data_IF_694966551482
#
_entry.id   IF_694966551482
#
_cell.length_a   1.000
_cell.length_b   1.000
_cell.length_c   1.000
_cell.angle_alpha   90.00
_cell.angle_beta   90.00
_cell.angle_gamma   90.00
#
_symmetry.space_group_name_H-M   'P 1'
#
loop_
_entity.id
_entity.type
_entity.pdbx_description
1 polymer ?
#
# COMPACT_ATOMS: atom_id res chain seq x y z
N UNK A 1 26.59 25.02 1.33
CA UNK A 1 27.03 24.73 -0.15
C UNK A 1 26.22 24.56 -1.35
N UNK A 2 24.92 23.71 -0.87
CA UNK A 2 23.97 23.61 -2.31
C UNK A 2 23.40 24.33 -2.83
N UNK A 3 22.95 25.75 -2.02
CA UNK A 3 22.27 27.27 -2.16
C UNK A 3 23.35 28.59 -3.28
N UNK A 4 24.79 27.50 -2.58
CA UNK A 4 25.76 28.86 -3.61
C UNK A 4 26.40 28.42 -4.46
N UNK A 5 25.79 26.27 -5.17
CA UNK A 5 26.31 26.11 -6.06
C UNK A 5 24.93 26.40 -7.37
N UNK A 6 23.60 26.49 -6.59
CA UNK A 6 22.71 26.90 -7.56
C UNK A 6 22.79 28.51 -7.79
N UNK A 7 23.42 29.04 -6.73
CA UNK A 7 23.30 30.56 -7.16
C UNK A 7 24.15 31.01 -8.28
N UNK A 8 25.44 29.94 -8.19
CA UNK A 8 26.58 30.20 -9.23
C UNK A 8 26.16 29.92 -10.75
N UNK A 9 25.19 28.61 -10.86
CA UNK A 9 24.78 28.23 -11.98
C UNK A 9 23.62 28.91 -12.13
N UNK A 10 23.16 29.33 -11.80
CA UNK A 10 21.61 30.21 -12.04
C UNK A 10 22.68 31.74 -12.80
N UNK A 11 23.73 32.03 -12.21
CA UNK A 11 24.21 33.15 -12.50
C UNK A 11 24.99 33.42 -14.10
N UNK A 12 25.78 32.25 -13.99
CA UNK A 12 26.51 31.55 -15.39
C UNK A 12 25.21 31.43 -16.12
N UNK A 13 24.13 31.10 -15.92
CA UNK A 13 23.37 30.36 -16.83
C UNK A 13 22.69 32.30 -18.18
N UNK A 14 22.51 33.43 -16.46
CA UNK A 14 22.20 34.35 -16.94
C UNK A 14 23.21 35.37 -17.66
N UNK A 15 24.32 35.23 -17.42
CA UNK A 15 25.89 35.66 -17.64
C UNK A 15 25.95 34.85 -18.83
N UNK A 16 26.15 33.53 -19.50
CA UNK A 16 26.60 33.17 -20.17
C UNK A 16 25.66 32.88 -21.31
N UNK A 17 24.92 31.62 -21.36
CA UNK A 17 23.61 30.87 -21.87
C UNK A 17 22.39 31.78 -22.99
N UNK A 18 22.29 33.13 -21.68
CA UNK A 18 21.26 34.15 -22.37
C UNK A 18 22.08 35.50 -21.76
N UNK A 19 23.02 35.30 -22.82
CA UNK A 19 24.17 36.67 -22.90
C UNK A 19 23.19 37.50 -23.80
N UNK A 20 23.25 36.87 -25.10
CA UNK A 20 22.55 38.26 -25.45
C UNK A 20 21.26 38.43 -25.86
N UNK A 21 20.52 38.23 -24.18
CA UNK A 21 19.63 38.80 -23.92
C UNK A 21 19.38 39.79 -22.84
N UNK A 22 20.46 38.91 -21.72
CA UNK A 22 20.77 39.24 -20.62
C UNK A 22 21.66 40.81 -20.49
N UNK A 23 22.81 40.57 -20.82
CA UNK A 23 23.46 41.82 -21.27
C UNK A 23 22.68 43.10 -21.83
N UNK A 24 22.32 43.06 -22.64
CA UNK A 24 21.82 44.36 -23.35
C UNK A 24 20.52 44.88 -22.27
N UNK A 25 20.16 44.08 -21.95
CA UNK A 25 18.58 44.51 -20.86
C UNK A 25 19.54 44.92 -19.55
N UNK A 26 20.49 44.50 -18.98
CA UNK A 26 21.20 45.34 -17.96
C UNK A 26 21.92 46.57 -18.35
N UNK A 27 22.63 46.70 -19.81
CA UNK A 27 23.21 47.70 -20.09
C UNK A 27 22.48 48.92 -20.23
N UNK A 28 20.98 48.73 -20.49
CA UNK A 28 20.00 49.26 -20.92
C UNK A 28 19.54 49.95 -19.96
N UNK A 29 19.46 48.62 -18.58
CA UNK A 29 18.61 49.62 -17.46
C UNK A 29 19.50 50.58 -16.23
N UNK A 30 21.53 50.25 -16.99
CA UNK A 30 22.40 51.06 -16.43
C UNK A 30 22.19 52.51 -16.97
N UNK A 31 22.44 52.23 -18.28
CA UNK A 31 22.42 53.75 -19.46
C UNK A 31 20.98 54.30 -19.40
N UNK A 32 19.96 53.99 -18.93
CA UNK A 32 18.85 54.35 -18.12
C UNK A 32 18.84 55.31 -17.03
N UNK A 33 19.70 54.52 -15.96
CA UNK A 33 19.46 55.14 -14.86
C UNK A 33 20.68 55.77 -14.45
N UNK A 34 21.75 56.27 -14.61
CA UNK A 34 22.84 57.20 -15.39
C UNK A 34 23.25 58.13 -16.15
N UNK A 35 21.31 58.38 -16.84
CA UNK A 35 21.57 59.21 -18.26
C UNK A 35 22.37 59.01 -19.48
N UNK A 36 22.99 58.30 -19.94
CA UNK A 36 23.99 57.68 -20.70
C UNK A 36 23.20 57.32 -22.04
N UNK A 37 23.98 58.01 -23.07
CA UNK A 37 23.39 57.52 -24.30
C UNK A 37 22.99 55.77 -24.80
N UNK A 38 22.17 55.04 -25.19
CA UNK A 38 22.26 53.46 -25.54
C UNK A 38 23.54 53.35 -26.85
N UNK A 39 24.11 52.50 -26.03
CA UNK A 39 25.02 51.76 -26.61
C UNK A 39 24.67 50.48 -27.50
N UNK A 40 25.12 50.20 -28.85
CA UNK A 40 24.86 49.22 -29.87
C UNK A 40 25.68 48.54 -29.64
N UNK A 41 25.15 47.08 -28.85
CA UNK A 41 25.90 45.87 -28.67
C UNK A 41 25.68 44.63 -29.79
N UNK A 42 26.91 44.18 -30.22
CA UNK A 42 26.76 43.66 -31.58
C UNK A 42 27.00 42.48 -30.90
N UNK A 43 26.37 40.87 -30.97
CA UNK A 43 26.82 39.69 -31.20
C UNK A 43 27.23 39.15 -32.32
N UNK A 44 28.27 38.41 -32.18
CA UNK A 44 28.49 37.41 -33.63
C UNK A 44 27.63 36.34 -33.47
N UNK A 45 27.08 36.22 -34.48
CA UNK A 45 25.60 34.91 -35.03
C UNK A 45 25.75 33.69 -34.21
N UNK A 46 27.29 33.45 -34.37
CA UNK A 46 27.59 32.03 -33.23
C UNK A 46 26.37 32.03 -32.57
N UNK A 47 26.73 33.07 -31.57
CA UNK A 47 26.33 33.45 -30.00
C UNK A 47 25.00 32.80 -30.08
N UNK A 48 24.17 33.39 -30.84
CA UNK A 48 22.59 32.81 -31.01
C UNK A 48 22.32 30.90 -30.61
N UNK A 49 23.47 30.10 -31.19
CA UNK A 49 23.53 28.49 -30.81
C UNK A 49 23.27 28.40 -29.91
N UNK A 50 24.22 29.12 -28.58
CA UNK A 50 24.15 28.75 -27.86
C UNK A 50 23.01 27.85 -26.77
N UNK A 51 21.79 28.95 -27.25
CA UNK A 51 20.70 28.74 -26.72
C UNK A 51 19.97 27.21 -26.98
N UNK A 52 19.57 26.76 -28.16
CA UNK A 52 19.61 25.75 -28.90
C UNK A 52 19.85 24.24 -28.27
N UNK A 53 21.64 24.64 -28.32
CA UNK A 53 22.43 23.92 -27.25
C UNK A 53 22.43 23.08 -26.26
N UNK A 54 21.85 24.45 -25.60
CA UNK A 54 20.98 24.15 -24.26
C UNK A 54 20.17 23.56 -23.57
N UNK A 55 18.96 23.99 -24.52
CA UNK A 55 17.79 23.15 -24.27
C UNK A 55 18.04 21.65 -24.83
N UNK A 56 18.79 21.31 -25.72
CA UNK A 56 18.97 19.76 -26.27
C UNK A 56 19.86 19.48 -25.46
N UNK A 57 20.45 20.18 -24.41
CA UNK A 57 21.42 19.57 -23.54
C UNK A 57 20.61 18.73 -22.33
N UNK A 58 19.51 19.87 -21.94
CA UNK A 58 19.02 19.78 -21.25
C UNK A 58 17.73 18.23 -21.35
N UNK A 59 17.09 18.53 -22.82
CA UNK A 59 16.50 17.33 -23.27
C UNK A 59 17.09 15.97 -23.00
N UNK A 60 18.19 16.48 -23.71
CA UNK A 60 19.52 14.92 -23.66
C UNK A 60 19.56 14.18 -22.29
N UNK A 61 19.50 14.82 -21.13
CA UNK A 61 19.99 15.05 -19.73
C UNK A 61 18.50 14.17 -19.50
N UNK A 62 17.30 15.23 -19.69
CA UNK A 62 16.02 14.13 -19.05
C UNK A 62 16.06 13.03 -19.42
N UNK A 63 16.06 12.39 -20.67
CA UNK A 63 15.61 11.54 -21.60
C UNK A 63 17.10 10.18 -21.22
N UNK A 64 18.13 10.50 -21.03
CA UNK A 64 19.04 9.94 -20.80
C UNK A 64 18.74 9.60 -18.88
N UNK A 65 18.90 10.71 -18.39
CA UNK A 65 17.92 10.03 -16.82
C UNK A 65 16.59 8.98 -16.60
N UNK A 66 15.86 9.46 -17.47
CA UNK A 66 14.43 8.54 -18.05
C UNK A 66 15.30 7.46 -18.36
N UNK A 67 15.61 7.02 -19.22
CA UNK A 67 15.40 5.80 -19.87
C UNK A 67 16.80 4.91 -18.79
N UNK A 68 18.04 5.38 -18.60
CA UNK A 68 19.54 4.78 -17.78
C UNK A 68 18.83 4.55 -16.11
N UNK A 69 17.96 5.42 -15.58
CA UNK A 69 17.68 5.20 -14.24
C UNK A 69 16.94 3.92 -13.87
N UNK A 70 15.89 3.19 -14.66
CA UNK A 70 15.31 2.21 -14.86
C UNK A 70 16.22 0.85 -15.26
N UNK A 71 17.05 1.15 -15.93
CA UNK A 71 18.15 -0.33 -16.56
C UNK A 71 19.44 -0.40 -15.58
N UNK A 72 19.68 0.86 -14.84
CA UNK A 72 20.49 1.15 -13.67
C UNK A 72 20.07 0.09 -12.60
N UNK A 73 18.56 0.55 -12.69
CA UNK A 73 17.52 0.26 -10.82
C UNK A 73 17.57 -1.71 -11.27
N UNK A 74 17.15 -2.11 -12.34
CA UNK A 74 17.52 -3.45 -12.86
C UNK A 74 18.34 -4.07 -12.68
N UNK A 75 19.60 -3.65 -13.22
CA UNK A 75 20.83 -4.60 -13.17
C UNK A 75 21.17 -4.53 -11.72
N UNK A 76 21.15 -3.08 -10.83
CA UNK A 76 21.75 -3.37 -9.44
C UNK A 76 20.52 -4.25 -8.09
N UNK A 77 19.53 -4.26 -8.78
CA UNK A 77 18.59 -5.27 -8.33
C UNK A 77 19.12 -6.80 -8.63
N UNK A 78 19.31 -7.23 -10.08
CA UNK A 78 19.97 -7.97 -10.64
C UNK A 78 21.45 -8.75 -9.49
N UNK A 79 22.09 -7.52 -9.39
CA UNK A 79 23.64 -7.44 -8.69
C UNK A 79 23.60 -7.37 -6.91
N UNK A 80 22.53 -7.28 -6.64
CA UNK A 80 21.85 -6.92 -5.41
C UNK A 80 21.18 -8.24 -4.82
N UNK A 81 22.01 -9.13 -3.63
CA UNK A 81 21.85 -10.55 -3.20
C UNK A 81 20.67 -10.13 -2.56
N UNK A 82 19.32 -10.37 -3.33
CA UNK A 82 17.63 -10.67 -2.58
C UNK A 82 18.29 -10.66 -1.17
N UNK A 83 18.13 -9.63 0.08
CA UNK A 83 17.69 -10.32 1.32
C UNK A 83 16.55 -10.57 1.50
N UNK A 84 16.34 -11.53 2.28
CA UNK A 84 15.02 -12.74 3.05
C UNK A 84 14.29 -11.61 2.92
N UNK A 85 14.26 -10.00 3.80
CA UNK A 85 13.03 -8.95 3.56
C UNK A 85 12.57 -8.62 2.72
N UNK A 86 12.89 -8.99 1.27
CA UNK A 86 12.26 -8.40 0.08
C UNK A 86 11.29 -9.30 -0.25
N UNK A 87 10.73 -10.22 0.17
CA UNK A 87 9.43 -11.12 0.47
C UNK A 87 8.72 -10.97 0.44
N UNK A 88 8.58 -9.97 0.97
CA UNK A 88 6.83 -9.37 1.46
C UNK A 88 6.64 -8.17 0.25
N UNK A 89 6.79 -8.71 -0.73
CA UNK A 89 6.21 -7.63 -2.50
C UNK A 89 4.83 -7.52 -1.41
N UNK A 90 4.19 -6.35 -1.67
CA UNK A 90 2.75 -5.87 -1.95
C UNK A 90 2.07 -7.40 -2.62
N UNK A 91 1.48 -8.49 -2.05
CA UNK A 91 1.36 -9.17 -3.25
C UNK A 91 0.15 -8.75 -3.59
N UNK A 92 -0.05 -8.91 -4.85
CA UNK A 92 -1.09 -8.51 -6.03
C UNK A 92 -2.63 -9.37 -5.40
N UNK A 93 -3.75 -9.09 -4.90
CA UNK A 93 -4.27 -10.38 -4.56
C UNK A 93 -5.24 -11.07 -5.79
N UNK A 94 -4.58 -10.70 -7.10
CA UNK A 94 -4.74 -11.57 -8.37
C UNK A 94 -3.64 -12.68 -8.81
N UNK A 95 -2.46 -12.37 -8.34
CA UNK A 95 -1.17 -13.66 -8.61
C UNK A 95 -1.10 -14.26 -6.81
N UNK A 96 -1.71 -13.70 -5.90
CA UNK A 96 -1.24 -14.45 -4.62
C UNK A 96 -1.32 -16.26 -4.78
N UNK A 97 -1.74 -16.51 -5.62
CA UNK A 97 -2.45 -17.82 -6.05
C UNK A 97 -1.39 -19.21 -6.27
N UNK A 98 -0.30 -18.28 -6.88
CA UNK A 98 0.43 -18.82 -7.65
C UNK A 98 2.00 -18.85 -6.87
N UNK A 99 1.48 -18.06 -5.46
CA UNK A 99 2.69 -18.02 -4.44
C UNK A 99 2.25 -18.90 -3.48
N UNK A 100 1.00 -19.18 -3.03
CA UNK A 100 0.46 -20.00 -1.92
C UNK A 100 1.59 -21.41 -1.97
N UNK A 101 1.89 -21.87 -0.68
CA UNK A 101 2.05 -23.24 -0.87
C UNK A 101 1.23 -24.14 -0.84
N UNK A 102 1.39 -26.07 -1.43
CA UNK A 102 0.36 -26.69 -1.35
C UNK A 102 -0.12 -26.80 0.13
N UNK A 103 -1.65 -26.98 0.54
CA UNK A 103 -2.58 -27.31 1.36
C UNK A 103 -1.88 -28.33 2.28
N UNK A 104 -1.26 -28.50 3.33
CA UNK A 104 -1.54 -29.62 4.03
C UNK A 104 -2.47 -29.93 4.96
N UNK A 105 -2.99 -31.16 5.08
CA UNK A 105 -3.90 -31.01 6.33
C UNK A 105 -3.42 -30.82 7.42
N UNK A 106 -4.74 -30.35 8.57
CA UNK A 106 -4.27 -30.41 9.78
C UNK A 106 -5.32 -30.08 10.75
N UNK A 107 -5.67 -30.43 11.97
CA UNK A 107 -6.20 -30.16 12.87
C UNK A 107 -6.28 -28.85 13.55
N UNK A 108 -6.89 -27.76 13.28
CA UNK A 108 -6.97 -26.35 14.30
C UNK A 108 -7.34 -26.52 15.58
N UNK A 109 -8.18 -27.87 15.95
CA UNK A 109 -7.75 -27.74 17.49
C UNK A 109 -6.69 -27.85 17.87
N UNK A 110 -5.65 -28.62 17.34
CA UNK A 110 -4.43 -29.10 17.94
C UNK A 110 -3.36 -27.68 18.07
N UNK A 111 -4.02 -26.15 17.32
CA UNK A 111 -3.18 -25.25 17.50
C UNK A 111 -3.80 -24.04 18.25
N UNK A 112 -5.29 -24.05 18.99
CA UNK A 112 -5.92 -22.88 19.07
C UNK A 112 -5.65 -23.00 20.72
N UNK A 113 -5.26 -21.72 21.27
CA UNK A 113 -4.40 -21.62 22.39
C UNK A 113 -4.86 -19.70 22.62
N UNK A 114 -5.69 -19.32 23.11
CA UNK A 114 -6.53 -18.19 23.49
C UNK A 114 -5.29 -17.22 24.40
N UNK A 115 -4.28 -17.96 25.08
CA UNK A 115 -3.13 -17.29 26.04
C UNK A 115 -1.82 -16.73 25.05
N UNK A 116 -1.73 -17.71 23.64
CA UNK A 116 -1.10 -17.06 22.54
C UNK A 116 -1.97 -15.96 22.03
N UNK A 117 -3.28 -16.31 21.82
CA UNK A 117 -3.64 -15.01 20.55
C UNK A 117 -5.03 -16.12 19.97
N UNK A 118 -5.40 -15.22 18.95
CA UNK A 118 -6.60 -16.21 17.89
C UNK A 118 -5.50 -16.83 16.99
N UNK A 119 -5.38 -17.53 16.88
CA UNK A 119 -4.79 -18.76 15.73
C UNK A 119 -5.48 -18.66 14.48
N UNK A 120 -4.55 -18.32 13.42
CA UNK A 120 -5.58 -17.74 11.87
C UNK A 120 -4.70 -18.96 10.88
N UNK A 121 -4.60 -19.98 11.20
CA UNK A 121 -3.40 -21.03 10.38
C UNK A 121 -1.73 -20.84 10.28
N UNK A 122 -1.63 -21.47 9.58
CA UNK A 122 0.15 -22.59 9.82
C UNK A 122 0.64 -21.24 8.32
N UNK A 123 2.20 -20.78 8.32
CA UNK A 123 2.94 -20.07 7.73
C UNK A 123 3.62 -21.07 6.27
N UNK A 124 4.08 -21.02 5.88
CA UNK A 124 5.36 -21.52 4.98
C UNK A 124 6.29 -22.45 5.37
N UNK A 125 6.72 -22.53 6.92
CA UNK A 125 6.98 -23.53 7.52
C UNK A 125 6.45 -24.29 8.47
N UNK A 126 5.20 -24.26 8.23
CA UNK A 126 4.11 -24.86 9.25
C UNK A 126 4.11 -24.61 10.70
N UNK A 127 4.51 -23.22 10.93
CA UNK A 127 4.41 -22.96 11.93
C UNK A 127 3.20 -21.99 12.37
N UNK A 128 2.61 -22.12 13.74
CA UNK A 128 1.15 -21.51 13.74
C UNK A 128 1.12 -20.19 13.78
N UNK A 129 0.16 -19.14 13.36
CA UNK A 129 0.35 -17.93 13.59
C UNK A 129 -0.73 -17.02 14.05
N UNK A 130 -0.15 -16.39 15.43
CA UNK A 130 -1.97 -16.03 15.75
C UNK A 130 -1.86 -14.46 15.87
N UNK A 131 -2.90 -14.03 15.85
CA UNK A 131 -2.81 -12.64 16.02
C UNK A 131 -3.30 -12.33 17.93
N UNK A 132 -2.95 -11.68 18.38
CA UNK A 132 -3.54 -11.10 19.94
C UNK A 132 -4.69 -10.79 19.71
N UNK A 133 -5.18 -11.59 20.88
CA UNK A 133 -6.40 -11.95 21.26
C UNK A 133 -6.82 -10.13 21.47
N UNK A 134 -6.36 -9.48 22.30
CA UNK A 134 -6.47 -7.75 22.33
C UNK A 134 -6.50 -7.02 21.08
N UNK A 135 -5.85 -7.25 20.49
CA UNK A 135 -6.04 -6.53 18.97
C UNK A 135 -7.22 -7.06 18.25
N UNK A 136 -7.92 -8.21 18.50
CA UNK A 136 -9.04 -8.42 17.39
C UNK A 136 -10.34 -7.60 18.01
N UNK A 137 -9.47 -7.65 19.30
CA UNK A 137 -11.20 -7.23 19.89
C UNK A 137 -11.33 -5.51 19.59
N UNK A 138 -9.89 -4.76 19.45
CA UNK A 138 -10.18 -3.63 19.41
C UNK A 138 -10.34 -3.22 18.00
N UNK A 139 -9.64 -4.21 17.33
CA UNK A 139 -9.82 -3.50 15.31
C UNK A 139 -10.58 -3.99 14.78
N UNK A 140 -10.74 -3.89 13.61
CA UNK A 140 -11.61 -4.54 12.39
C UNK A 140 -10.60 -5.46 11.41
N UNK A 141 -11.29 -6.50 11.23
CA UNK A 141 -10.47 -7.49 10.64
C UNK A 141 -11.33 -7.63 8.84
N UNK A 142 -10.55 -7.87 8.24
CA UNK A 142 -11.01 -7.72 6.56
C UNK A 142 -10.39 -9.34 6.16
N UNK A 143 -11.68 -10.11 5.86
CA UNK A 143 -11.35 -11.53 5.14
C UNK A 143 -11.69 -11.09 3.61
N UNK A 144 -10.90 -11.27 2.44
CA UNK A 144 -10.60 -10.96 1.30
C UNK A 144 -10.25 -12.25 0.27
N UNK A 145 -11.13 -12.26 -0.60
CA UNK A 145 -10.73 -13.82 -1.81
C UNK A 145 -12.02 -13.85 -2.55
N UNK A 146 -11.79 -14.83 -3.25
CA UNK A 146 -12.72 -15.11 -4.46
C UNK A 146 -13.50 -16.25 -4.25
N UNK A 147 -14.56 -16.89 -4.22
CA UNK A 147 -15.53 -17.94 -4.18
C UNK A 147 -14.82 -19.12 -4.32
N UNK A 148 -14.82 -20.34 -3.15
CA UNK A 148 -14.16 -21.10 -3.22
C UNK A 148 -12.52 -21.31 -2.36
N UNK A 149 -12.17 -20.03 -2.01
CA UNK A 149 -10.87 -19.28 -1.57
C UNK A 149 -10.46 -19.69 -0.10
N UNK A 150 -12.23 -20.61 0.64
CA UNK A 150 -11.50 -20.50 1.81
C UNK A 150 -12.21 -19.68 3.24
N UNK A 151 -12.56 -18.57 2.02
CA UNK A 151 -13.42 -17.01 3.32
C UNK A 151 -14.21 -18.00 4.18
N UNK A 152 -15.39 -18.81 4.50
CA UNK A 152 -16.36 -19.30 5.13
C UNK A 152 -14.99 -19.91 6.49
N UNK A 153 -14.58 -21.01 5.73
CA UNK A 153 -13.56 -21.45 7.09
C UNK A 153 -12.39 -20.50 7.68
N UNK A 154 -11.94 -19.54 7.17
CA UNK A 154 -11.08 -18.51 7.69
C UNK A 154 -12.00 -18.14 8.92
N UNK A 155 -13.29 -17.05 8.14
CA UNK A 155 -14.27 -16.60 9.97
C UNK A 155 -14.58 -17.71 10.49
N UNK A 156 -15.05 -18.89 10.07
CA UNK A 156 -15.18 -19.93 10.95
C UNK A 156 -14.24 -20.36 11.96
N UNK A 157 -12.96 -20.41 11.81
CA UNK A 157 -12.45 -20.43 12.78
C UNK A 157 -12.09 -19.45 13.93
N UNK A 158 -11.90 -18.44 12.94
CA UNK A 158 -11.76 -17.19 13.99
C UNK A 158 -12.69 -16.72 14.98
N UNK A 159 -14.25 -17.05 14.92
CA UNK A 159 -15.25 -16.87 15.05
C UNK A 159 -15.23 -17.64 16.73
N UNK A 160 -14.97 -19.28 16.17
CA UNK A 160 -15.22 -20.17 17.25
C UNK A 160 -14.16 -19.64 18.25
N UNK A 161 -13.05 -19.12 17.94
CA UNK A 161 -12.65 -18.85 19.31
C UNK A 161 -12.69 -17.43 20.01
N UNK A 162 -13.33 -16.42 19.31
CA UNK A 162 -14.15 -15.63 19.88
C UNK A 162 -14.81 -15.54 20.69
N UNK A 163 -15.96 -16.97 20.45
CA UNK A 163 -16.92 -17.13 21.31
C UNK A 163 -16.34 -17.82 22.26
N UNK A 164 -15.32 -18.79 21.93
CA UNK A 164 -14.27 -19.56 23.43
C UNK A 164 -13.77 -18.52 24.33
N UNK A 165 -13.47 -17.56 23.79
CA UNK A 165 -12.71 -16.01 24.56
C UNK A 165 -14.24 -15.36 25.44
N UNK A 166 -15.19 -15.38 25.35
CA UNK A 166 -16.18 -15.24 25.74
C UNK A 166 -16.83 -13.72 25.14
N UNK A 167 -16.47 -13.21 23.51
CA UNK A 167 -16.90 -12.56 23.08
C UNK A 167 -18.58 -12.48 22.38
N UNK A 168 -19.20 -11.60 22.53
CA UNK A 168 -21.13 -11.39 22.02
C UNK A 168 -20.87 -11.44 20.61
N UNK A 169 -20.68 -12.57 19.75
CA UNK A 169 -21.01 -13.00 18.65
C UNK A 169 -21.77 -12.88 17.36
N UNK A 170 -22.26 -12.22 16.84
CA UNK A 170 -23.23 -11.90 15.88
C UNK A 170 -23.20 -11.96 14.40
N UNK A 171 -23.27 -13.46 14.11
CA UNK A 171 -23.22 -13.82 12.52
C UNK A 171 -24.26 -13.51 11.63
N UNK A 172 -24.02 -12.70 10.63
CA UNK A 172 -25.10 -12.71 9.48
C UNK A 172 -24.95 -13.04 8.24
N UNK A 173 -25.34 -14.14 7.64
CA UNK A 173 -24.83 -15.30 6.74
C UNK A 173 -26.25 -14.96 5.63
N UNK A 174 -26.22 -14.14 4.80
CA UNK A 174 -27.05 -14.19 3.44
C UNK A 174 -27.18 -15.31 2.44
N UNK A 175 -25.87 -16.28 2.44
CA UNK A 175 -25.42 -17.12 1.63
C UNK A 175 -26.40 -18.83 1.71
N UNK A 176 -27.03 -18.47 3.79
CA UNK A 176 -27.56 -19.98 3.76
C UNK A 176 -26.56 -20.95 3.93
N UNK A 177 -25.14 -20.68 4.24
CA UNK A 177 -24.33 -21.86 4.89
C UNK A 177 -24.37 -23.01 5.56
N UNK A 178 -24.78 -23.94 4.77
CA UNK A 178 -25.55 -25.04 5.73
C UNK A 178 -24.55 -25.37 6.78
N UNK A 179 -23.31 -25.04 6.97
CA UNK A 179 -21.91 -25.91 8.26
C UNK A 179 -22.23 -24.52 9.13
N UNK A 180 -22.21 -23.18 9.01
CA UNK A 180 -21.70 -22.12 10.06
C UNK A 180 -23.18 -22.29 10.59
N UNK A 181 -23.90 -22.52 11.00
CA UNK A 181 -24.73 -22.47 12.32
C UNK A 181 -24.34 -24.07 13.15
N UNK A 182 -24.20 -24.89 12.23
CA UNK A 182 -23.52 -25.98 13.00
C UNK A 182 -22.38 -25.75 13.91
N UNK A 183 -21.11 -25.16 13.61
CA UNK A 183 -19.85 -24.69 13.81
C UNK A 183 -20.27 -23.64 15.14
N UNK A 184 -21.18 -22.59 15.04
CA UNK A 184 -21.00 -21.39 15.55
C UNK A 184 -21.59 -22.29 17.22
N UNK A 185 -23.06 -23.13 17.16
CA UNK A 185 -23.23 -23.83 17.81
C UNK A 185 -22.93 -24.78 18.57
N UNK A 186 -21.28 -25.78 18.09
CA UNK A 186 -20.64 -26.17 18.53
C UNK A 186 -19.48 -25.37 19.69
N UNK A 187 -19.07 -24.44 18.87
CA UNK A 187 -18.38 -23.45 19.82
C UNK A 187 -19.47 -22.86 20.72
N UNK A 188 -20.29 -22.58 21.14
CA UNK A 188 -21.63 -22.28 21.77
C UNK A 188 -21.50 -23.15 22.86
N UNK A 189 -21.22 -24.23 22.47
CA UNK A 189 -22.00 -25.70 23.22
C UNK A 189 -20.56 -25.91 24.27
N UNK A 190 -19.32 -25.99 23.69
CA UNK A 190 -18.08 -25.89 24.00
C UNK A 190 -17.75 -24.56 25.31
N UNK A 191 -18.14 -23.53 25.09
CA UNK A 191 -18.05 -21.99 25.81
C UNK A 191 -18.95 -21.92 26.74
N UNK A 192 -19.96 -22.72 26.54
CA UNK A 192 -20.82 -23.04 27.77
C UNK A 192 -21.78 -21.44 27.82
N UNK A 193 -22.23 -21.05 26.64
CA UNK A 193 -22.87 -19.90 26.05
C UNK A 193 -24.07 -20.46 25.45
N UNK A 194 -24.88 -19.52 25.39
CA UNK A 194 -26.31 -19.87 24.58
C UNK A 194 -26.03 -19.14 23.04
N UNK A 195 -26.67 -19.88 22.01
CA UNK A 195 -26.98 -20.27 20.66
C UNK A 195 -28.31 -19.70 20.18
N UNK A 196 -28.56 -19.22 19.72
CA UNK A 196 -29.62 -18.55 18.89
C UNK A 196 -29.41 -18.58 17.15
N UNK A 197 -30.68 -19.48 16.66
CA UNK A 197 -30.15 -19.14 14.77
C UNK A 197 -32.01 -18.36 15.08
N UNK A 198 -31.54 -17.10 14.26
CA UNK A 198 -32.64 -16.51 13.39
C UNK A 198 -32.54 -16.87 12.03
N UNK A 199 -33.77 -17.44 11.80
CA UNK A 199 -33.58 -17.27 10.09
C UNK A 199 -34.97 -16.12 9.61
N UNK A 200 -34.32 -15.66 9.00
CA UNK A 200 -35.22 -14.46 7.73
C UNK A 200 -36.08 -15.02 6.81
N UNK A 201 -35.61 -16.22 6.03
CA UNK A 201 -36.49 -16.53 5.36
C UNK A 201 -37.72 -17.41 5.95
N UNK A 202 -37.60 -17.79 7.16
CA UNK A 202 -39.18 -18.05 7.55
C UNK A 202 -40.31 -17.18 8.22
N UNK A 203 -41.37 -17.35 7.77
CA UNK A 203 -42.02 -16.32 8.19
C UNK A 203 -42.93 -16.64 9.84
N UNK A 204 -41.93 -17.62 10.77
CA UNK A 204 -42.08 -17.37 11.89
C UNK A 204 -41.74 -15.99 12.60
N UNK A 205 -42.58 -15.87 13.57
CA UNK A 205 -42.09 -14.72 14.75
C UNK A 205 -41.12 -15.08 15.71
N UNK A 206 -39.90 -14.52 15.35
CA UNK A 206 -38.61 -14.85 16.39
C UNK A 206 -37.74 -13.74 16.90
N UNK A 207 -38.07 -12.92 17.18
CA UNK A 207 -37.40 -11.27 16.98
C UNK A 207 -38.14 -10.44 17.42
N UNK A 208 -38.63 -9.67 19.25
CA UNK A 208 -39.69 -8.48 18.98
C UNK A 208 -38.40 -7.75 19.73
N UNK A 209 -38.05 -6.64 18.43
CA UNK A 209 -37.10 -5.45 18.51
C UNK A 209 -37.87 -4.45 19.86
N UNK A 210 -39.20 -4.24 19.89
CA UNK A 210 -39.96 -3.55 20.95
C UNK A 210 -40.58 -4.04 22.26
N UNK A 211 -40.05 -5.32 22.44
CA UNK A 211 -40.26 -6.25 23.68
C UNK A 211 -39.94 -5.02 24.57
N UNK A 212 -40.73 -4.56 25.54
CA UNK A 212 -40.49 -3.89 26.55
C UNK A 212 -39.98 -2.20 26.06
N UNK A 213 -40.33 -1.89 25.68
CA UNK A 213 -39.96 -0.68 24.99
C UNK A 213 -41.70 0.30 25.17
N UNK A 214 -41.48 0.91 26.35
CA UNK A 214 -41.88 1.84 27.29
C UNK A 214 -41.93 3.31 26.80
#
# INVERSE_FOLDING_TARGET
>A
MRRLVIFFTLLGLGLGTLANFSVPLLIHALQTAYTVPPSKLSYPFISYFYIPIFILGITIHITVRRTLAPVLNQTKEKLTKKTKMARDERTDVRTVKDFLPESFPYDPMDYIDLSKGVFVGLDREHKPQYIPLEDIQKQHCGINGTTGAGKGVATGLILHQLIQAGEGTFVLDPKNDEWAPHLMKHACEQAGKPFYLIDLNKKAEQLDLLADAR
#
